data_IF_360321247216
#
_entry.id   IF_360321247216
#
_cell.length_a   1.000
_cell.length_b   1.000
_cell.length_c   1.000
_cell.angle_alpha   90.00
_cell.angle_beta   90.00
_cell.angle_gamma   90.00
#
_symmetry.space_group_name_H-M   'P 1'
#
loop_
_entity.id
_entity.type
_entity.pdbx_description
1 polymer ?
#
# COMPACT_ATOMS: atom_id res chain seq x y z
N UNK A 1 -8.16 -25.96 -43.36
CA UNK A 1 -9.72 -25.60 -43.36
C UNK A 1 -10.10 -25.17 -42.38
N UNK A 2 -10.13 -24.21 -41.68
CA UNK A 2 -11.23 -23.66 -40.40
C UNK A 2 -12.24 -24.19 -40.57
N UNK A 3 -13.17 -24.21 -39.20
CA UNK A 3 -14.30 -24.85 -39.42
C UNK A 3 -15.68 -23.30 -39.48
N UNK A 4 -16.41 -23.60 -40.05
CA UNK A 4 -17.51 -23.07 -40.16
C UNK A 4 -18.02 -21.94 -38.54
N UNK A 5 -17.93 -22.66 -37.61
CA UNK A 5 -17.82 -22.28 -36.41
C UNK A 5 -16.71 -21.83 -35.51
N UNK A 6 -15.74 -21.84 -35.96
CA UNK A 6 -14.47 -21.36 -35.93
C UNK A 6 -14.36 -19.77 -36.41
N UNK A 7 -14.52 -19.92 -37.58
CA UNK A 7 -14.91 -18.77 -38.35
C UNK A 7 -15.95 -17.66 -38.13
N UNK A 8 -17.15 -17.76 -37.48
CA UNK A 8 -17.88 -17.42 -37.03
C UNK A 8 -17.47 -16.76 -35.64
N UNK A 9 -16.53 -17.50 -34.56
CA UNK A 9 -16.40 -17.42 -33.22
C UNK A 9 -15.25 -16.29 -33.92
N UNK A 10 -14.48 -16.35 -34.26
CA UNK A 10 -13.34 -15.36 -34.86
C UNK A 10 -14.13 -13.81 -35.52
N UNK A 11 -15.47 -13.75 -35.65
CA UNK A 11 -16.17 -12.96 -36.43
C UNK A 11 -16.72 -12.04 -35.70
N UNK A 12 -17.08 -12.71 -34.34
CA UNK A 12 -17.56 -12.17 -33.08
C UNK A 12 -16.90 -11.51 -32.48
N UNK A 13 -15.53 -12.23 -32.16
CA UNK A 13 -14.52 -11.38 -31.46
C UNK A 13 -14.09 -10.34 -31.98
N UNK A 14 -13.58 -10.11 -33.80
CA UNK A 14 -13.19 -9.15 -34.52
C UNK A 14 -14.72 -7.64 -34.24
N UNK A 15 -15.83 -8.14 -34.21
CA UNK A 15 -16.95 -7.42 -33.69
C UNK A 15 -17.18 -6.44 -32.41
N UNK A 16 -16.96 -7.23 -31.26
CA UNK A 16 -16.88 -7.12 -30.14
C UNK A 16 -15.32 -6.03 -29.97
N UNK A 17 -14.39 -6.76 -30.52
CA UNK A 17 -12.89 -5.60 -30.39
C UNK A 17 -13.41 -4.37 -31.16
N UNK A 18 -13.90 -4.30 -32.59
CA UNK A 18 -14.27 -3.06 -32.85
C UNK A 18 -15.70 -2.20 -32.24
N UNK A 19 -16.22 -2.90 -31.65
CA UNK A 19 -17.55 -2.18 -30.77
C UNK A 19 -16.12 -1.35 -29.92
N UNK A 20 -15.25 -1.90 -28.84
CA UNK A 20 -14.98 -1.28 -28.04
C UNK A 20 -13.80 -0.12 -28.62
N UNK A 21 -13.70 0.11 -30.07
CA UNK A 21 -12.53 0.91 -30.82
C UNK A 21 -13.30 2.13 -31.05
N UNK A 22 -14.39 1.81 -31.11
CA UNK A 22 -15.59 2.90 -31.46
C UNK A 22 -16.29 3.12 -30.56
N UNK A 23 -16.07 2.58 -29.17
CA UNK A 23 -17.33 3.14 -28.79
C UNK A 23 -16.67 4.15 -27.33
N UNK A 24 -17.79 5.44 -26.97
CA UNK A 24 -17.42 6.27 -26.37
C UNK A 24 -17.31 5.89 -25.25
N UNK A 25 -17.32 7.07 -24.32
CA UNK A 25 -17.06 6.75 -22.30
C UNK A 25 -18.21 6.00 -22.40
N UNK A 26 -19.45 6.17 -22.36
CA UNK A 26 -20.71 5.21 -21.58
C UNK A 26 -20.73 4.22 -22.00
N UNK A 27 -20.41 3.68 -23.39
CA UNK A 27 -20.69 2.38 -23.83
C UNK A 27 -19.23 1.65 -23.52
N UNK A 28 -17.99 2.02 -23.54
CA UNK A 28 -17.08 1.63 -22.60
C UNK A 28 -17.04 0.93 -21.30
N UNK A 29 -18.06 1.59 -20.43
CA UNK A 29 -18.16 1.02 -19.27
C UNK A 29 -18.92 0.39 -18.86
N UNK A 30 -20.11 0.21 -20.16
CA UNK A 30 -20.98 -0.66 -20.26
C UNK A 30 -20.64 -2.52 -20.74
N UNK A 31 -19.27 -2.39 -21.40
CA UNK A 31 -18.65 -3.50 -22.29
C UNK A 31 -17.95 -4.05 -20.97
N UNK A 32 -17.34 -3.03 -19.92
CA UNK A 32 -16.43 -3.30 -19.21
C UNK A 32 -17.28 -4.15 -17.82
N UNK A 33 -18.56 -3.35 -17.65
CA UNK A 33 -19.39 -3.74 -16.74
C UNK A 33 -19.75 -5.13 -17.08
N UNK A 34 -20.25 -5.38 -18.02
CA UNK A 34 -20.67 -6.88 -19.09
C UNK A 34 -19.57 -7.74 -19.20
N UNK A 35 -17.96 -7.43 -19.09
CA UNK A 35 -16.82 -8.26 -18.88
C UNK A 35 -16.68 -8.83 -17.53
N UNK A 36 -16.60 -8.26 -16.91
CA UNK A 36 -16.24 -7.71 -15.19
C UNK A 36 -17.58 -9.23 -15.10
N UNK A 37 -18.78 -8.93 -15.13
CA UNK A 37 -19.78 -9.73 -14.72
C UNK A 37 -19.56 -11.37 -14.99
N UNK A 38 -19.39 -11.49 -16.68
CA UNK A 38 -19.11 -12.80 -17.26
C UNK A 38 -18.26 -13.60 -17.31
N UNK A 39 -16.73 -12.73 -16.91
CA UNK A 39 -15.26 -13.19 -16.70
C UNK A 39 -15.22 -13.48 -15.10
N UNK A 40 -15.26 -12.76 -14.36
CA UNK A 40 -14.83 -13.09 -12.79
C UNK A 40 -14.64 -14.88 -12.94
N UNK A 41 -13.45 -14.95 -11.81
CA UNK A 41 -13.34 -16.55 -11.80
C UNK A 41 -12.53 -17.01 -12.75
N UNK A 42 -12.57 -16.76 -13.71
CA UNK A 42 -11.60 -17.93 -15.19
C UNK A 42 -10.74 -18.04 -15.29
N UNK A 43 -10.17 -18.89 -15.58
CA UNK A 43 -8.69 -19.47 -15.70
C UNK A 43 -8.13 -18.82 -17.36
N UNK A 44 -6.86 -18.79 -17.70
CA UNK A 44 -6.19 -18.15 -18.61
C UNK A 44 -6.71 -19.08 -19.96
N UNK A 45 -6.87 -20.40 -20.20
CA UNK A 45 -7.81 -20.83 -21.01
C UNK A 45 -9.12 -20.85 -21.50
N UNK A 46 -9.86 -20.54 -20.22
CA UNK A 46 -11.24 -20.42 -20.30
C UNK A 46 -11.55 -18.82 -20.73
N UNK A 47 -10.54 -17.80 -20.56
CA UNK A 47 -10.69 -16.64 -21.74
C UNK A 47 -10.07 -17.15 -22.97
N UNK A 48 -9.31 -17.31 -23.57
CA UNK A 48 -9.23 -17.75 -24.20
C UNK A 48 -10.02 -18.46 -25.40
N UNK A 49 -10.79 -19.53 -25.03
CA UNK A 49 -11.98 -19.87 -25.53
C UNK A 49 -13.11 -18.84 -25.61
N UNK A 50 -13.45 -17.83 -24.40
CA UNK A 50 -14.41 -17.07 -24.88
C UNK A 50 -14.15 -15.93 -26.03
N UNK A 51 -12.47 -15.72 -26.30
CA UNK A 51 -11.70 -14.53 -26.94
C UNK A 51 -11.38 -15.31 -28.40
N UNK A 52 -11.68 -16.63 -28.71
CA UNK A 52 -11.64 -17.18 -30.08
C UNK A 52 -9.87 -17.61 -29.82
N UNK A 53 -8.73 -17.67 -28.86
CA UNK A 53 -7.99 -17.38 -28.85
C UNK A 53 -7.13 -15.98 -29.44
N UNK A 54 -8.13 -14.77 -28.96
CA UNK A 54 -7.59 -13.89 -28.84
C UNK A 54 -7.96 -12.98 -28.03
N UNK A 55 -7.90 -13.44 -26.78
CA UNK A 55 -8.09 -12.53 -25.47
C UNK A 55 -6.55 -11.84 -25.48
N UNK A 56 -5.52 -12.02 -25.72
CA UNK A 56 -4.50 -10.87 -25.32
C UNK A 56 -5.14 -9.90 -26.07
N UNK A 57 -5.86 -9.92 -27.52
CA UNK A 57 -5.97 -8.52 -28.66
C UNK A 57 -6.75 -7.63 -27.69
N UNK A 58 -8.05 -8.29 -26.49
CA UNK A 58 -8.58 -6.96 -25.71
C UNK A 58 -7.99 -6.54 -24.27
N UNK A 59 -7.18 -7.47 -24.20
CA UNK A 59 -5.88 -6.98 -23.33
C UNK A 59 -4.92 -5.66 -23.58
N UNK A 60 -4.70 -5.45 -24.89
CA UNK A 60 -3.57 -4.74 -25.62
C UNK A 60 -4.68 -3.67 -25.57
N UNK A 61 -5.98 -3.79 -25.59
CA UNK A 61 -7.04 -2.59 -25.57
C UNK A 61 -7.43 -2.21 -24.62
N UNK A 62 -7.36 -2.56 -23.54
CA UNK A 62 -7.64 -2.34 -22.07
C UNK A 62 -6.48 -1.71 -21.70
N UNK A 63 -5.03 -2.20 -21.44
CA UNK A 63 -3.94 -1.24 -21.11
C UNK A 63 -3.68 -0.05 -22.03
N UNK A 64 -3.96 -0.48 -23.49
CA UNK A 64 -3.11 1.00 -24.28
C UNK A 64 -4.46 2.19 -23.56
N UNK A 65 -5.45 1.70 -23.06
CA UNK A 65 -7.24 2.50 -23.00
C UNK A 65 -6.09 3.37 -21.20
N UNK A 66 -6.06 2.30 -20.49
CA UNK A 66 -5.53 2.89 -18.94
C UNK A 66 -4.30 3.56 -19.13
N UNK A 67 -2.99 3.50 -20.01
CA UNK A 67 -2.22 4.79 -19.98
C UNK A 67 -2.53 5.98 -21.09
N UNK A 68 -3.68 5.88 -22.00
CA UNK A 68 -4.27 6.91 -22.93
C UNK A 68 -4.93 8.07 -21.50
N UNK A 69 -5.83 7.04 -20.90
CA UNK A 69 -7.14 7.53 -20.31
C UNK A 69 -7.47 8.04 -18.98
N UNK A 70 -6.26 6.84 -17.99
CA UNK A 70 -6.08 7.35 -16.83
C UNK A 70 -6.94 8.71 -15.90
N UNK A 71 -5.95 9.78 -16.47
CA UNK A 71 -5.98 10.72 -16.16
C UNK A 71 -7.75 11.53 -16.27
N UNK A 72 -8.39 10.96 -17.16
CA UNK A 72 -9.65 12.00 -17.66
C UNK A 72 -10.90 10.68 -17.89
N UNK A 73 -10.38 9.11 -17.31
CA UNK A 73 -11.66 8.33 -17.56
C UNK A 73 -12.06 8.22 -16.46
N UNK A 74 -13.58 8.48 -16.38
CA UNK A 74 -14.86 7.98 -15.09
C UNK A 74 -14.63 6.53 -14.95
N UNK A 75 -14.63 5.66 -15.79
CA UNK A 75 -14.58 4.18 -15.73
C UNK A 75 -13.30 3.79 -15.27
N UNK A 76 -12.10 4.42 -14.46
CA UNK A 76 -10.89 3.66 -14.15
C UNK A 76 -10.51 2.37 -13.55
N UNK A 77 -12.04 2.31 -12.39
CA UNK A 77 -12.05 1.22 -11.55
C UNK A 77 -12.48 0.44 -12.50
N UNK A 78 -13.36 0.19 -13.38
CA UNK A 78 -13.76 -0.76 -14.33
C UNK A 78 -12.49 -1.51 -14.87
N UNK A 79 -12.09 -0.09 -15.36
CA UNK A 79 -10.86 -0.75 -16.59
C UNK A 79 -9.97 -1.52 -15.75
N UNK A 80 -9.67 -1.24 -14.57
CA UNK A 80 -8.42 -1.67 -13.95
C UNK A 80 -8.90 -3.16 -13.11
N UNK A 81 -10.01 -3.43 -12.80
CA UNK A 81 -10.63 -4.35 -12.51
C UNK A 81 -10.71 -5.10 -13.98
N UNK A 82 -10.83 -5.10 -14.98
CA UNK A 82 -10.72 -6.04 -16.46
C UNK A 82 -9.91 -6.75 -16.87
N UNK A 83 -8.47 -5.52 -16.64
CA UNK A 83 -6.87 -6.06 -16.20
C UNK A 83 -6.78 -7.04 -15.02
N UNK A 84 -7.42 -6.85 -14.18
CA UNK A 84 -7.51 -7.77 -13.03
C UNK A 84 -8.05 -9.19 -13.03
N UNK A 85 -9.02 -9.27 -14.08
CA UNK A 85 -9.30 -10.92 -14.79
C UNK A 85 -8.13 -11.61 -15.40
N UNK A 86 -7.57 -10.46 -16.06
CA UNK A 86 -6.76 -11.30 -16.93
C UNK A 86 -5.35 -11.62 -16.10
N UNK A 87 -4.88 -10.64 -15.30
CA UNK A 87 -3.72 -10.93 -14.16
C UNK A 87 -3.89 -12.15 -13.11
N UNK A 88 -5.08 -12.25 -12.50
CA UNK A 88 -5.25 -12.90 -11.71
C UNK A 88 -5.54 -14.38 -12.18
N UNK A 89 -6.02 -14.60 -13.42
CA UNK A 89 -6.72 -15.87 -13.89
C UNK A 89 -5.38 -17.05 -13.68
N UNK A 90 -5.64 -18.52 -13.52
CA UNK A 90 -5.14 -19.58 -13.29
C UNK A 90 -4.32 -19.50 -14.93
N UNK A 91 -3.07 -19.77 -15.10
CA UNK A 91 -2.24 -19.76 -16.12
C UNK A 91 -2.07 -18.49 -16.63
N UNK A 92 -1.88 -17.18 -16.09
CA UNK A 92 -2.12 -15.65 -16.41
C UNK A 92 -0.64 -15.29 -16.79
N UNK A 93 0.74 -16.36 -16.84
CA UNK A 93 1.97 -15.65 -16.97
C UNK A 93 2.02 -15.09 -18.19
N UNK A 94 1.61 -14.97 -19.53
CA UNK A 94 1.73 -14.61 -20.70
C UNK A 94 0.40 -13.27 -20.40
N UNK A 95 -0.17 -13.06 -19.98
CA UNK A 95 -0.99 -11.72 -19.59
C UNK A 95 -0.07 -10.56 -19.15
N UNK A 96 0.65 -11.69 -17.72
CA UNK A 96 0.93 -10.95 -16.83
C UNK A 96 2.49 -9.96 -17.31
N UNK A 97 3.44 -11.37 -18.44
CA UNK A 97 4.14 -10.44 -19.18
C UNK A 97 3.70 -9.41 -20.30
N UNK A 98 2.73 -9.39 -21.29
CA UNK A 98 2.04 -8.75 -21.87
C UNK A 98 1.84 -7.03 -20.76
N UNK A 99 1.58 -7.13 -19.92
CA UNK A 99 0.86 -6.09 -18.88
C UNK A 99 2.54 -5.34 -18.46
N UNK A 100 3.54 -5.90 -18.07
CA UNK A 100 5.07 -5.59 -17.53
C UNK A 100 5.54 -4.54 -18.77
N UNK A 101 5.48 -5.31 -19.66
CA UNK A 101 6.73 -4.95 -21.26
C UNK A 101 5.89 -3.93 -21.31
N UNK A 102 4.65 -3.43 -21.61
CA UNK A 102 3.70 -2.08 -21.96
C UNK A 102 3.69 -0.89 -20.67
N UNK A 103 4.89 -1.56 -19.61
CA UNK A 103 4.63 -0.19 -17.92
C UNK A 103 3.82 -0.12 -17.53
N UNK A 104 2.78 -1.33 -17.26
CA UNK A 104 2.08 -1.43 -16.51
C UNK A 104 2.04 -1.25 -14.88
N UNK A 105 3.36 -1.82 -14.47
CA UNK A 105 3.53 -1.06 -12.75
C UNK A 105 3.70 0.44 -12.68
N UNK A 106 4.19 1.34 -13.85
CA UNK A 106 4.36 2.63 -14.03
C UNK A 106 3.55 2.84 -14.02
N UNK A 107 2.63 2.94 -14.78
CA UNK A 107 1.18 3.61 -14.76
C UNK A 107 0.19 2.97 -13.77
N UNK A 108 -0.10 1.71 -12.71
CA UNK A 108 -0.23 1.73 -11.36
C UNK A 108 0.12 2.48 -10.59
N UNK A 109 1.76 2.63 -10.48
CA UNK A 109 2.26 3.64 -9.52
C UNK A 109 1.91 5.04 -9.47
N UNK A 110 1.86 5.39 -10.85
CA UNK A 110 1.44 6.69 -11.09
C UNK A 110 -0.04 7.29 -10.10
N UNK A 111 -0.85 6.40 -10.75
CA UNK A 111 -2.56 6.40 -10.36
C UNK A 111 -2.27 6.54 -9.13
N UNK A 112 -1.50 6.09 -8.28
CA UNK A 112 -1.42 6.34 -6.67
C UNK A 112 -1.38 7.49 -6.05
N UNK A 113 -0.38 8.19 -7.25
CA UNK A 113 0.29 9.37 -6.38
C UNK A 113 -0.83 10.66 -7.05
N UNK A 114 -1.96 10.40 -8.09
CA UNK A 114 -2.55 11.42 -8.89
C UNK A 114 -3.86 11.79 -7.87
N UNK A 115 -3.93 13.10 -7.68
CA UNK A 115 -4.97 13.74 -6.30
C UNK A 115 -6.63 13.49 -7.42
N UNK A 116 -6.61 13.77 -8.37
CA UNK A 116 -7.91 13.50 -9.00
C UNK A 116 -7.93 12.11 -9.31
N UNK A 117 -7.67 11.19 -9.11
CA UNK A 117 -8.64 9.79 -9.10
C UNK A 117 -8.81 9.49 -7.85
N UNK A 118 -9.58 9.04 -7.83
CA UNK A 118 -11.01 8.21 -6.77
C UNK A 118 -10.55 7.17 -6.34
N UNK A 119 -10.56 6.79 -5.19
CA UNK A 119 -9.88 6.39 -3.95
C UNK A 119 -9.90 4.68 -4.35
N UNK A 120 -11.18 4.84 -5.20
CA UNK A 120 -11.95 3.42 -5.75
C UNK A 120 -10.61 2.53 -6.47
N UNK A 121 -10.40 3.66 -7.52
CA UNK A 121 -9.60 2.82 -8.57
C UNK A 121 -7.80 3.01 -7.91
N UNK A 122 -7.63 4.19 -7.19
CA UNK A 122 -6.29 3.72 -7.01
C UNK A 122 -6.35 2.29 -5.89
N UNK A 123 -7.59 1.85 -4.35
CA UNK A 123 -7.39 0.57 -4.44
C UNK A 123 -7.42 -0.49 -5.04
N UNK A 124 -7.67 -0.04 -6.91
CA UNK A 124 -7.68 -1.07 -7.98
C UNK A 124 -6.52 -1.45 -8.13
N UNK A 125 -5.65 -0.25 -8.40
CA UNK A 125 -4.29 -0.43 -8.72
C UNK A 125 -3.35 -1.26 -7.57
N UNK A 126 -3.87 -0.79 -6.26
CA UNK A 126 -2.75 -1.83 -5.15
C UNK A 126 -3.62 -2.89 -5.23
N UNK A 127 -4.52 -4.15 -5.51
CA UNK A 127 -4.39 -4.90 -5.70
C UNK A 127 -3.91 -5.55 -7.07
N UNK A 128 -4.02 -4.56 -7.90
CA UNK A 128 -3.35 -5.76 -9.30
C UNK A 128 -1.74 -5.31 -9.00
N UNK A 129 -0.99 -4.82 -8.21
CA UNK A 129 0.54 -4.84 -7.98
C UNK A 129 0.82 -6.07 -7.51
N UNK A 130 -0.12 -6.03 -5.78
CA UNK A 130 -0.14 -7.18 -5.03
C UNK A 130 -0.29 -8.59 -5.98
N UNK A 131 -1.51 -8.85 -7.44
CA UNK A 131 -1.20 -10.21 -7.79
C UNK A 131 -0.17 -9.73 -8.78
N UNK A 132 0.78 -9.18 -9.41
CA UNK A 132 2.07 -8.84 -9.73
C UNK A 132 3.11 -9.65 -8.84
N UNK A 133 3.11 -8.74 -7.44
CA UNK A 133 3.95 -9.02 -6.41
C UNK A 133 4.15 -10.40 -6.05
N UNK A 134 2.90 -10.75 -6.13
CA UNK A 134 2.66 -12.56 -5.68
C UNK A 134 3.15 -13.49 -6.73
N UNK A 135 3.29 -12.88 -8.34
CA UNK A 135 3.20 -13.78 -8.94
C UNK A 135 4.61 -13.92 -9.12
N UNK A 136 5.83 -14.14 -8.16
CA UNK A 136 7.30 -14.02 -7.93
C UNK A 136 8.04 -13.03 -7.39
N UNK A 137 9.74 -13.54 -6.86
CA UNK A 137 10.48 -12.69 -6.58
C UNK A 137 10.49 -11.76 -7.49
N UNK A 138 10.84 -11.65 -8.89
CA UNK A 138 11.47 -10.58 -10.06
C UNK A 138 10.12 -9.84 -9.87
N UNK A 139 9.09 -9.99 -9.92
CA UNK A 139 8.13 -9.30 -10.23
C UNK A 139 8.19 -8.00 -8.81
N UNK A 140 8.33 -8.92 -7.23
CA UNK A 140 8.43 -7.65 -6.59
C UNK A 140 9.58 -6.70 -6.71
N UNK A 141 10.84 -7.71 -6.90
CA UNK A 141 11.81 -6.23 -7.33
C UNK A 141 11.77 -5.52 -8.61
N UNK A 142 10.63 -5.88 -9.56
CA UNK A 142 10.48 -4.79 -10.81
C UNK A 142 9.51 -3.76 -9.62
N UNK A 143 8.50 -3.84 -9.20
CA UNK A 143 7.93 -3.00 -8.09
C UNK A 143 8.72 -2.01 -7.25
N UNK A 144 9.49 -2.54 -6.38
CA UNK A 144 10.83 -2.16 -5.86
C UNK A 144 11.83 -1.17 -6.80
N UNK A 145 11.93 -1.95 -7.38
CA UNK A 145 13.07 -0.73 -8.72
C UNK A 145 12.61 0.28 -9.55
N UNK A 146 10.94 0.05 -9.96
CA UNK A 146 9.83 1.08 -10.37
C UNK A 146 9.67 2.01 -9.35
N UNK A 147 10.61 2.04 -8.12
CA UNK A 147 10.65 3.01 -6.94
C UNK A 147 9.05 3.18 -6.02
N UNK A 148 8.46 1.76 -6.55
CA UNK A 148 7.20 1.33 -5.98
C UNK A 148 6.86 1.57 -4.36
N UNK A 149 8.21 1.64 -3.67
CA UNK A 149 8.16 1.27 -2.00
C UNK A 149 7.56 2.44 -1.69
N UNK A 150 8.10 3.95 -2.28
CA UNK A 150 8.12 5.38 -2.37
C UNK A 150 6.11 5.52 -2.19
N UNK A 151 5.94 5.33 -4.01
CA UNK A 151 4.57 5.68 -4.39
C UNK A 151 3.76 4.89 -3.51
N UNK A 152 3.67 3.60 -2.81
CA UNK A 152 2.95 2.70 -2.28
C UNK A 152 2.77 3.60 -0.96
N UNK A 153 3.90 3.58 -0.16
CA UNK A 153 3.79 4.33 1.87
C UNK A 153 3.49 5.77 1.23
N UNK A 154 3.76 6.21 0.39
CA UNK A 154 2.90 8.18 0.47
C UNK A 154 1.95 7.97 0.36
N UNK A 155 0.76 6.74 -0.69
CA UNK A 155 -0.49 6.27 -0.63
C UNK A 155 -1.02 5.82 0.76
N UNK A 156 -0.39 5.34 1.39
CA UNK A 156 -0.77 4.87 2.29
C UNK A 156 -0.82 5.74 3.55
N UNK A 157 0.12 6.91 3.44
CA UNK A 157 -0.14 7.62 4.49
C UNK A 157 -1.28 8.65 4.15
N UNK A 158 -1.34 8.92 3.17
CA UNK A 158 -2.29 10.37 2.58
C UNK A 158 -3.89 9.80 2.16
N UNK A 159 -4.29 8.48 2.15
CA UNK A 159 -5.15 7.60 1.94
C UNK A 159 -6.21 7.79 3.15
N UNK A 160 -7.43 8.27 3.12
CA UNK A 160 -8.51 8.22 3.94
C UNK A 160 -9.45 7.03 4.12
N UNK A 161 -9.12 5.81 3.29
CA UNK A 161 -10.07 5.22 3.98
C UNK A 161 -9.11 3.83 4.16
N UNK A 162 -9.32 3.60 5.48
CA UNK A 162 -8.49 2.36 6.70
C UNK A 162 -8.76 1.09 5.42
N UNK A 163 -10.26 0.82 4.91
CA UNK A 163 -10.11 -0.75 4.13
C UNK A 163 -8.69 -0.51 2.85
N UNK A 164 -8.70 0.54 2.08
CA UNK A 164 -7.98 0.99 1.76
C UNK A 164 -6.55 0.64 1.83
N UNK A 165 -6.17 1.59 3.14
CA UNK A 165 -4.86 1.48 4.19
C UNK A 165 -4.71 0.22 4.12
N UNK A 166 -5.24 -0.98 4.85
CA UNK A 166 -4.97 -2.26 4.74
C UNK A 166 -4.78 -3.07 3.61
N UNK A 167 -5.38 -2.61 2.68
CA UNK A 167 -4.39 -3.69 1.20
C UNK A 167 -3.30 -2.89 0.86
N UNK A 168 -2.98 -1.73 1.16
CA UNK A 168 -2.05 -1.11 0.86
C UNK A 168 -1.05 -1.70 1.85
N UNK A 169 -1.36 -2.15 2.93
CA UNK A 169 -0.06 -2.68 4.15
C UNK A 169 0.21 -3.90 3.92
N UNK A 170 -1.15 -4.82 3.23
CA UNK A 170 -0.63 -6.24 2.55
C UNK A 170 0.41 -6.26 1.62
N UNK A 171 0.02 -5.03 0.86
CA UNK A 171 1.24 -5.28 -0.45
C UNK A 171 2.59 -4.62 0.17
N UNK A 172 2.83 -4.18 0.93
CA UNK A 172 4.20 -3.44 1.70
C UNK A 172 4.57 -4.88 2.81
N UNK A 173 3.86 -5.24 2.80
CA UNK A 173 4.39 -6.75 3.54
C UNK A 173 4.64 -7.45 3.07
N UNK A 174 3.73 -7.81 1.75
CA UNK A 174 4.21 -8.91 1.09
C UNK A 174 5.83 -8.31 0.12
N UNK A 175 6.08 -7.67 -0.02
CA UNK A 175 7.38 -6.91 -0.49
C UNK A 175 8.50 -7.36 0.42
N UNK A 176 8.14 -7.31 1.48
CA UNK A 176 9.39 -7.38 2.23
C UNK A 176 9.76 -9.20 2.18
N UNK A 177 8.89 -9.91 1.87
CA UNK A 177 8.78 -11.96 2.21
C UNK A 177 9.11 -12.48 0.73
N UNK A 178 10.34 -12.66 1.14
CA UNK A 178 11.16 -13.58 -0.03
C UNK A 178 11.78 -12.49 -0.87
N UNK A 179 11.82 -11.13 -0.98
CA UNK A 179 12.64 -10.43 -1.37
C UNK A 179 13.83 -9.77 -0.77
N UNK A 180 14.93 -10.68 -0.60
CA UNK A 180 16.06 -10.14 0.05
C UNK A 180 17.12 -8.94 -0.60
N UNK A 181 16.80 -8.42 -1.60
CA UNK A 181 17.20 -7.90 -2.53
C UNK A 181 16.79 -5.66 -2.29
N UNK A 182 15.38 -6.16 -1.65
CA UNK A 182 14.79 -5.04 -1.55
C UNK A 182 13.91 -5.03 -0.08
N UNK A 183 14.37 -5.50 0.79
CA UNK A 183 13.72 -5.80 2.35
C UNK A 183 14.22 -4.24 2.63
N UNK A 184 15.43 -4.45 2.85
CA UNK A 184 15.81 -2.86 3.93
C UNK A 184 15.04 -1.83 3.05
N UNK A 185 14.82 -1.35 1.84
CA UNK A 185 14.28 -0.86 1.23
C UNK A 185 13.10 -0.46 1.76
N UNK A 186 12.12 -1.25 1.35
CA UNK A 186 10.89 -1.24 2.06
C UNK A 186 10.73 -1.08 3.74
N UNK A 187 12.04 -1.69 4.76
CA UNK A 187 11.66 -1.65 5.73
C UNK A 187 12.35 0.03 6.11
N UNK A 188 13.06 0.73 5.27
CA UNK A 188 12.84 1.85 5.71
C UNK A 188 11.86 3.47 5.30
N UNK A 189 11.52 2.60 4.11
CA UNK A 189 10.08 3.24 2.98
C UNK A 189 8.74 3.14 4.81
N UNK A 190 8.56 2.01 4.91
CA UNK A 190 7.63 2.16 6.79
C UNK A 190 8.14 2.47 7.66
N UNK A 191 9.62 2.68 8.28
CA UNK A 191 10.00 3.74 9.49
C UNK A 191 10.01 5.25 8.64
N UNK A 192 9.77 5.65 7.44
CA UNK A 192 9.90 6.78 6.77
C UNK A 192 8.11 7.14 7.18
N UNK A 193 7.28 6.81 7.43
CA UNK A 193 5.85 6.84 7.44
C UNK A 193 5.29 7.25 8.95
N UNK A 194 6.14 6.44 10.08
CA UNK A 194 5.93 6.56 11.39
C UNK A 194 5.90 8.17 11.61
N UNK A 195 6.54 9.35 11.25
CA UNK A 195 5.97 10.80 11.46
C UNK A 195 4.72 11.20 10.50
N UNK A 196 3.96 10.68 10.29
CA UNK A 196 3.17 10.74 9.51
C UNK A 196 1.49 10.72 10.02
N UNK A 197 0.56 12.13 10.00
CA UNK A 197 -0.44 12.13 10.33
C UNK A 197 -1.41 11.54 10.03
N UNK A 198 -2.05 10.52 9.67
CA UNK A 198 -2.78 9.19 9.51
C UNK A 198 -2.17 8.31 10.56
N UNK A 199 -2.96 8.26 11.96
CA UNK A 199 -2.96 7.19 12.99
C UNK A 199 -2.67 6.35 12.24
N UNK A 200 -4.03 5.89 11.54
CA UNK A 200 -4.19 4.37 11.09
C UNK A 200 -2.99 4.15 10.08
N UNK A 201 -2.75 4.70 9.25
CA UNK A 201 -1.29 4.64 8.21
C UNK A 201 -0.24 4.39 9.76
N UNK A 202 -0.16 5.01 10.74
CA UNK A 202 1.40 4.63 11.57
C UNK A 202 1.09 3.48 12.34
N UNK A 203 0.20 3.36 13.05
CA UNK A 203 -0.68 1.74 13.12
C UNK A 203 0.12 0.21 12.20
N UNK A 204 -0.11 0.14 10.95
CA UNK A 204 0.07 -0.39 10.20
C UNK A 204 1.26 -0.60 9.65
N UNK A 205 2.02 0.63 9.84
CA UNK A 205 3.53 0.87 9.63
C UNK A 205 4.24 0.13 10.22
N UNK A 206 3.92 0.20 11.96
CA UNK A 206 4.38 -0.14 13.15
C UNK A 206 4.01 -1.95 12.81
N UNK A 207 2.61 -2.18 12.79
CA UNK A 207 2.93 -3.39 12.50
C UNK A 207 3.34 -4.80 11.11
N UNK A 208 3.86 -3.99 10.04
CA UNK A 208 4.89 -4.50 8.94
C UNK A 208 6.01 -4.01 9.25
N UNK A 209 6.81 -3.10 10.22
CA UNK A 209 7.79 -2.82 10.36
C UNK A 209 8.02 -4.22 11.59
N UNK A 210 7.41 -4.71 12.63
CA UNK A 210 7.24 -5.65 13.77
C UNK A 210 7.65 -7.17 12.37
N UNK A 211 6.81 -7.14 11.72
CA UNK A 211 7.15 -8.29 10.68
C UNK A 211 8.46 -7.99 9.90
N UNK A 212 8.69 -7.06 9.28
CA UNK A 212 9.44 -6.73 8.54
C UNK A 212 10.84 -7.13 9.84
N UNK A 213 11.46 -6.95 11.01
CA UNK A 213 12.43 -6.76 11.77
C UNK A 213 12.57 -8.63 11.77
N UNK A 214 11.75 -9.21 11.98
CA UNK A 214 12.18 -10.66 12.41
C UNK A 214 12.70 -11.50 10.77
N UNK A 215 12.14 -10.79 9.53
CA UNK A 215 13.09 -11.03 8.18
C UNK A 215 14.07 -11.12 8.37
N UNK A 216 14.42 -9.39 8.46
CA UNK A 216 15.64 -8.69 8.21
C UNK A 216 16.43 -8.69 8.88
N UNK A 217 16.38 -9.40 10.41
CA UNK A 217 17.59 -9.53 11.33
C UNK A 217 18.60 -8.08 12.06
N UNK A 218 18.92 -7.07 10.98
CA UNK A 218 19.27 -6.47 11.22
C UNK A 218 18.94 -4.53 11.18
N UNK A 219 18.86 -4.20 11.98
CA UNK A 219 17.91 -3.04 12.79
C UNK A 219 18.54 -1.39 11.83
N UNK A 220 17.81 -0.68 11.43
CA UNK A 220 18.08 0.01 10.74
C UNK A 220 18.17 1.67 12.19
N UNK A 221 19.62 2.60 12.17
CA UNK A 221 19.57 3.43 13.31
C UNK A 221 18.42 4.00 13.30
N UNK A 222 17.74 4.82 12.13
CA UNK A 222 16.65 5.78 12.33
C UNK A 222 15.39 5.16 12.94
N UNK A 223 15.29 3.74 13.60
CA UNK A 223 14.04 3.51 13.77
C UNK A 223 13.79 4.01 15.34
N UNK A 224 15.14 4.35 16.24
CA UNK A 224 15.30 4.53 17.56
C UNK A 224 14.32 5.99 17.47
N UNK A 225 14.40 6.95 16.90
CA UNK A 225 14.21 8.16 16.80
C UNK A 225 12.74 7.92 16.55
N UNK A 226 12.50 7.68 15.48
CA UNK A 226 11.23 7.14 14.90
C UNK A 226 9.50 7.00 16.20
N UNK A 227 10.37 6.33 16.85
CA UNK A 227 9.78 5.28 17.59
C UNK A 227 9.32 5.58 18.70
N UNK A 228 10.41 6.25 19.65
CA UNK A 228 10.41 7.19 20.76
C UNK A 228 9.40 8.24 20.21
N UNK A 229 9.52 8.83 19.37
CA UNK A 229 8.48 9.86 18.53
C UNK A 229 6.78 9.84 18.68
N UNK A 230 6.96 8.48 18.15
CA UNK A 230 5.36 7.85 18.17
C UNK A 230 4.89 7.74 19.54
N UNK A 231 5.74 7.43 20.69
CA UNK A 231 5.12 7.29 21.93
C UNK A 231 4.31 8.63 22.56
N UNK A 232 4.39 9.56 21.99
CA UNK A 232 4.02 10.71 22.12
C UNK A 232 2.79 10.85 21.93
N UNK A 233 2.29 10.07 20.53
CA UNK A 233 0.76 10.06 20.40
C UNK A 233 -0.44 9.83 21.32
N UNK A 234 -1.58 10.47 21.14
CA UNK A 234 -2.57 10.31 21.49
C UNK A 234 -3.44 9.00 20.69
N UNK A 235 -3.18 8.73 20.13
CA UNK A 235 -3.79 7.34 19.57
C UNK A 235 -3.27 6.21 20.34
N UNK A 236 -3.87 5.56 21.24
CA UNK A 236 -3.91 4.09 22.00
C UNK A 236 -3.29 3.11 20.73
N UNK A 237 -4.00 3.17 19.89
CA UNK A 237 -3.56 1.39 19.38
C UNK A 237 -2.21 2.40 18.70
N UNK A 238 -1.89 3.53 18.02
CA UNK A 238 -0.35 3.43 17.33
C UNK A 238 0.52 3.24 18.71
N UNK A 239 0.20 4.12 20.19
CA UNK A 239 1.36 3.86 21.16
C UNK A 239 0.92 2.51 21.31
N UNK A 240 0.94 1.44 21.37
CA UNK A 240 0.61 0.01 21.89
C UNK A 240 1.19 -0.36 21.04
N UNK A 241 1.10 -0.19 19.11
CA UNK A 241 1.73 -0.93 18.88
C UNK A 241 3.61 -0.49 18.70
N UNK A 242 3.69 0.83 18.84
CA UNK A 242 5.36 1.32 19.08
C UNK A 242 5.74 0.80 20.46
N UNK A 243 4.55 0.95 21.47
CA UNK A 243 5.56 -0.11 22.82
C UNK A 243 6.19 -1.79 22.40
N UNK A 244 5.19 -2.17 21.48
CA UNK A 244 5.08 -3.51 21.34
C UNK A 244 6.89 -3.29 19.94
N UNK A 245 6.73 -3.01 19.26
CA UNK A 245 7.86 -2.58 18.68
C UNK A 245 8.69 -2.82 18.99
N UNK A 246 9.09 -1.70 20.17
CA UNK A 246 10.06 -1.22 21.46
C UNK A 246 10.58 -2.99 21.56
N UNK A 247 10.18 -3.49 22.35
CA UNK A 247 9.97 -4.97 23.06
C UNK A 247 10.72 -5.85 22.46
N UNK A 248 10.23 -5.39 20.89
CA UNK A 248 10.78 -6.38 19.48
C UNK A 248 12.35 -5.94 19.70
N UNK A 249 12.20 -4.67 19.34
CA UNK A 249 14.11 -4.34 19.79
C UNK A 249 14.87 -4.46 20.70
N UNK A 250 14.79 -4.17 21.77
CA UNK A 250 15.27 -4.95 22.65
C UNK A 250 16.15 -6.04 22.30
N UNK A 251 15.82 -7.10 21.17
CA UNK A 251 16.36 -8.32 20.96
C UNK A 251 17.84 -7.81 20.31
N UNK A 252 17.83 -6.64 19.79
CA UNK A 252 19.06 -6.32 19.02
C UNK A 252 20.02 -5.20 19.00
N UNK A 253 20.87 -4.73 18.42
CA UNK A 253 21.64 -3.72 18.20
C UNK A 253 21.50 -2.13 18.72
N UNK A 254 20.00 -1.90 18.41
CA UNK A 254 19.48 -0.42 18.96
C UNK A 254 19.26 -0.56 20.43
N UNK A 255 19.28 -1.79 21.44
CA UNK A 255 18.75 -1.52 22.69
C UNK A 255 19.29 -0.89 23.35
N UNK A 256 20.82 -0.34 23.42
CA UNK A 256 21.21 0.52 24.09
C UNK A 256 20.83 1.87 23.97
N UNK A 257 20.19 2.18 22.82
CA UNK A 257 20.35 3.65 22.22
C UNK A 257 18.58 3.89 22.68
N UNK A 258 18.04 3.04 22.43
CA UNK A 258 16.37 2.89 22.65
C UNK A 258 16.54 2.89 24.28
N UNK A 259 17.04 2.13 25.61
CA UNK A 259 17.36 2.36 26.85
C UNK A 259 17.69 3.98 27.24
N UNK A 260 18.30 4.34 26.22
CA UNK A 260 18.76 5.58 26.92
C UNK A 260 17.63 6.69 26.22
N UNK A 261 16.82 6.38 25.36
CA UNK A 261 15.90 7.35 24.90
C UNK A 261 14.75 7.48 25.32
N UNK A 262 14.29 6.17 26.45
CA UNK A 262 13.20 5.81 26.77
C UNK A 262 13.48 6.72 28.60
N UNK A 263 15.03 6.59 29.23
CA UNK A 263 15.19 6.66 30.51
C UNK A 263 15.32 8.74 29.96
N UNK A 264 15.44 8.55 29.05
CA UNK A 264 15.61 10.89 28.70
C UNK A 264 14.05 10.79 28.74
N UNK A 265 13.16 9.83 28.13
CA UNK A 265 11.41 10.36 28.23
C UNK A 265 10.93 10.53 29.72
N UNK A 266 11.39 9.52 30.28
CA UNK A 266 11.19 9.22 31.89
C UNK A 266 11.50 10.95 32.66
N UNK A 267 12.89 11.61 32.63
CA UNK A 267 13.12 12.58 32.84
C UNK A 267 12.08 13.90 32.37
N UNK A 268 11.71 14.21 33.62
CA UNK A 268 10.66 16.18 33.65
C UNK A 268 11.99 17.10 33.32
N UNK A 269 11.65 17.53 31.96
CA UNK A 269 12.43 18.42 31.47
C UNK A 269 12.51 19.67 32.26
N UNK A 270 13.93 20.19 32.74
CA UNK A 270 13.85 21.07 33.15
C UNK A 270 13.03 22.63 33.41
N UNK A 271 12.47 22.82 31.98
CA UNK A 271 11.98 24.27 30.89
C UNK A 271 10.61 24.06 31.70
N UNK A 272 9.96 22.71 31.45
CA UNK A 272 8.18 22.22 31.92
C UNK A 272 8.32 22.30 33.48
N UNK A 273 9.12 21.82 33.81
CA UNK A 273 8.94 21.92 35.63
C UNK A 273 9.06 23.21 36.17
N UNK A 274 9.63 24.35 35.81
CA UNK A 274 9.65 25.27 36.05
C UNK A 274 8.63 26.24 35.61
N UNK A 275 8.13 26.03 34.27
CA UNK A 275 6.92 26.53 34.16
C UNK A 275 5.82 26.01 35.12
N UNK A 276 5.59 24.80 35.38
CA UNK A 276 4.31 24.00 36.17
C UNK A 276 4.73 24.70 37.19
N UNK A 277 5.51 24.83 38.19
CA UNK A 277 6.01 25.80 39.24
C UNK A 277 5.61 27.21 39.26
N UNK A 278 5.61 27.98 38.11
CA UNK A 278 5.26 28.92 37.76
C UNK A 278 3.69 29.26 37.81
N UNK A 279 2.89 28.33 37.04
CA UNK A 279 1.76 28.42 37.05
C UNK A 279 0.68 27.43 38.40
N UNK A 280 1.32 26.89 39.49
CA UNK A 280 1.06 26.44 40.77
C UNK A 280 0.95 27.82 41.23
N UNK A 281 2.20 28.42 41.43
CA UNK A 281 2.10 29.28 42.60
C UNK A 281 0.87 30.85 41.90
N UNK A 282 0.39 30.64 40.75
CA UNK A 282 -0.31 31.99 40.48
C UNK A 282 -1.64 31.75 40.24
N UNK A 283 -2.19 30.46 40.50
CA UNK A 283 -3.40 30.07 41.01
C UNK A 283 -4.14 28.62 41.15
N UNK A 284 -4.10 28.57 42.33
CA UNK A 284 -4.49 27.00 42.99
C UNK A 284 -5.58 26.43 42.48
N UNK A 285 -6.28 26.91 41.51
CA UNK A 285 -7.76 26.64 40.80
C UNK A 285 -7.51 25.86 39.54
N UNK A 286 -6.41 26.13 38.84
CA UNK A 286 -6.67 25.97 37.26
C UNK A 286 -5.66 24.75 37.51
N UNK A 287 -5.94 23.47 37.68
CA UNK A 287 -5.26 22.15 37.00
C UNK A 287 -5.54 22.30 35.39
N UNK A 288 -5.12 23.32 34.57
CA UNK A 288 -4.49 22.72 33.30
C UNK A 288 -3.91 21.92 32.85
N UNK A 289 -4.47 20.75 33.05
CA UNK A 289 -3.63 19.70 32.31
C UNK A 289 -3.10 19.74 31.09
N UNK A 290 -3.94 20.17 30.52
CA UNK A 290 -4.40 20.01 28.94
C UNK A 290 -3.30 20.09 27.86
N UNK A 291 -2.29 21.47 28.41
CA UNK A 291 -0.75 21.25 27.82
C UNK A 291 -0.03 20.29 28.11
N UNK A 292 0.01 19.91 29.28
CA UNK A 292 0.89 18.86 30.07
C UNK A 292 0.75 17.47 29.61
N UNK A 293 -0.33 17.32 29.04
CA UNK A 293 -0.79 15.20 28.88
C UNK A 293 -0.26 14.65 28.01
N UNK A 294 0.32 15.37 26.96
CA UNK A 294 1.02 14.69 25.87
C UNK A 294 2.45 14.36 26.26
N UNK A 295 3.27 14.95 27.29
CA UNK A 295 4.14 14.39 27.98
C UNK A 295 3.96 13.07 28.83
N UNK A 296 3.00 14.05 29.47
CA UNK A 296 2.35 12.60 30.70
C UNK A 296 2.30 11.03 29.87
N UNK A 297 1.33 11.12 28.71
CA UNK A 297 1.47 9.97 27.86
C UNK A 297 2.58 9.31 27.69
N UNK A 298 3.28 10.43 27.30
CA UNK A 298 4.78 9.95 26.38
C UNK A 298 5.77 9.70 27.53
N UNK A 299 5.58 9.41 29.05
CA UNK A 299 6.23 9.57 29.84
C UNK A 299 5.46 7.73 30.28
N UNK A 300 4.34 7.68 30.55
CA UNK A 300 3.63 7.07 30.99
C UNK A 300 3.74 5.39 29.75
N UNK A 301 4.06 5.93 28.79
CA UNK A 301 3.86 5.18 27.31
C UNK A 301 5.64 4.58 27.32
N UNK A 302 6.93 5.30 28.12
CA UNK A 302 8.20 4.67 27.86
C UNK A 302 8.10 4.19 29.47
N UNK A 303 7.66 4.51 30.07
CA UNK A 303 7.64 3.63 31.19
C UNK A 303 6.94 1.62 30.73
N UNK A 304 6.11 1.77 30.29
CA UNK A 304 5.34 0.64 29.66
C UNK A 304 6.22 -0.31 28.63
N UNK A 305 7.01 0.30 28.44
CA UNK A 305 8.47 0.17 27.65
C UNK A 305 9.24 -0.68 28.37
N UNK A 306 9.66 -0.11 29.21
CA UNK A 306 10.24 -0.56 30.10
C UNK A 306 10.18 -1.75 30.80
N UNK A 307 9.23 -1.98 31.17
CA UNK A 307 8.44 -2.65 32.67
C UNK A 307 7.16 -2.94 32.15
#
# INVERSE_FOLDING_TARGET
MTSIKEQAAISRLLSFLQEWDNAGKVARSHILDKFIETNRGKTAPELEQEFSQGASLFLVRLTTSLRITYVTDSCLEKLLRSIGIFLSAVSSNRYLIEFLEVGGVLTLLEILGLEKIKEEAKKESIKLLQVIANSGRTYKELICESYGVRSIAEFLAKSKSEETQEEVQVLLDSLVHGNPKYQNQVYKGLIALLPCESPKAQQLSLQTIRTAQSIIGTTHPSIVDCVLKVLGTMHLEVQYEAIELIKDLVGYDVRQALLKGLVALLIPSVKETSKLQAKILSDPSVLQLAPSLPMFLQQAAAAKAIG
#
